data_IF_198710436461
#
_entry.id   IF_198710436461
#
_cell.length_a   1.000
_cell.length_b   1.000
_cell.length_c   1.000
_cell.angle_alpha   90.00
_cell.angle_beta   90.00
_cell.angle_gamma   90.00
#
_symmetry.space_group_name_H-M   'P 1'
#
loop_
_entity.id
_entity.type
_entity.pdbx_description
1 polymer ?
#
# COMPACT_ATOMS: atom_id res chain seq x y z
N UNK A 1 -3.47 -6.58 -9.26
CA UNK A 1 -3.27 -4.94 -8.29
C UNK A 1 -1.75 -4.36 -8.68
N UNK A 2 -1.08 -3.24 -8.72
CA UNK A 2 0.02 -3.50 -9.21
C UNK A 2 1.10 -3.02 -7.97
N UNK A 3 2.05 -2.95 -8.54
CA UNK A 3 3.35 -3.34 -7.48
C UNK A 3 3.78 -1.52 -7.56
N UNK A 4 4.13 -1.32 -6.48
CA UNK A 4 4.29 -0.12 -5.52
C UNK A 4 5.95 0.13 -4.75
N UNK A 5 6.76 1.46 -4.96
CA UNK A 5 7.86 0.91 -4.43
C UNK A 5 7.90 2.81 -3.59
N UNK A 6 8.58 2.74 -2.61
CA UNK A 6 8.39 3.97 -1.94
C UNK A 6 7.37 4.86 -2.01
N UNK A 7 6.31 4.62 -2.36
CA UNK A 7 5.01 5.36 -2.52
C UNK A 7 3.95 5.04 -1.86
N UNK A 8 3.35 5.97 -0.64
CA UNK A 8 1.53 5.28 -0.43
C UNK A 8 0.66 4.49 -1.38
N UNK A 9 0.51 3.12 -1.21
CA UNK A 9 -0.25 2.75 -2.18
C UNK A 9 -1.84 2.91 -2.25
N UNK A 10 -2.32 3.03 -3.63
CA UNK A 10 -3.86 3.59 -3.79
C UNK A 10 -5.19 2.64 -3.05
N UNK A 11 -5.07 2.83 -1.67
CA UNK A 11 -6.15 2.10 -1.19
C UNK A 11 -7.40 1.78 -1.31
N UNK A 12 -7.85 3.64 -1.98
CA UNK A 12 -9.71 3.68 -1.96
C UNK A 12 -10.09 2.28 -3.00
N UNK A 13 -9.17 1.79 -3.86
CA UNK A 13 -9.75 1.18 -4.94
C UNK A 13 -10.15 -0.27 -4.45
N UNK A 14 -9.35 -0.58 -2.99
CA UNK A 14 -9.17 -1.77 -2.36
C UNK A 14 -9.56 -1.67 -0.81
N UNK A 15 -11.03 -1.34 -0.80
CA UNK A 15 -12.27 -1.22 0.01
C UNK A 15 -12.01 -2.38 1.24
N UNK A 16 -12.12 -3.37 0.54
CA UNK A 16 -12.95 -4.66 1.26
C UNK A 16 -11.09 -6.02 1.88
N UNK A 17 -11.97 -6.36 2.63
CA UNK A 17 -10.22 -7.29 2.90
C UNK A 17 -10.40 -8.37 1.83
N UNK A 18 -11.13 -8.36 1.03
CA UNK A 18 -10.71 -9.52 0.06
C UNK A 18 -9.83 -9.15 -0.83
N UNK A 19 -10.28 -7.69 -1.14
CA UNK A 19 -9.86 -7.55 -2.50
C UNK A 19 -8.31 -7.19 -1.86
N UNK A 20 -7.65 -6.46 -0.69
CA UNK A 20 -6.49 -6.34 -0.15
C UNK A 20 -5.45 -7.77 -0.28
N UNK A 21 -6.74 -8.86 0.29
CA UNK A 21 -5.85 -10.34 0.53
C UNK A 21 -5.39 -10.79 -1.33
N UNK A 22 -6.79 -10.51 -2.34
CA UNK A 22 -6.75 -10.92 -3.54
C UNK A 22 -5.45 -9.85 -4.11
N UNK A 23 -4.95 -8.79 -3.97
CA UNK A 23 -3.62 -8.21 -4.02
C UNK A 23 -2.41 -8.93 -3.57
N UNK A 24 -2.29 -9.13 -2.20
CA UNK A 24 -1.28 -9.98 -1.59
C UNK A 24 -1.06 -11.36 -1.84
N UNK A 25 -2.06 -11.83 -2.52
CA UNK A 25 -1.94 -13.26 -2.88
C UNK A 25 -1.28 -13.00 -4.44
N UNK A 26 -1.39 -12.10 -5.06
CA UNK A 26 -1.19 -11.29 -6.55
C UNK A 26 0.19 -11.55 -6.50
N UNK A 27 0.48 -10.71 -5.55
CA UNK A 27 2.22 -10.06 -4.97
C UNK A 27 2.97 -11.40 -4.61
N UNK A 28 2.54 -12.11 -3.95
CA UNK A 28 2.91 -13.62 -3.63
C UNK A 28 3.02 -14.52 -4.75
N UNK A 29 2.18 -14.51 -5.35
CA UNK A 29 2.85 -15.37 -6.61
C UNK A 29 3.74 -14.65 -7.93
N UNK A 30 3.27 -13.46 -7.76
CA UNK A 30 5.23 -12.73 -8.44
C UNK A 30 6.44 -12.83 -7.88
N UNK A 31 6.50 -12.50 -6.91
CA UNK A 31 7.63 -12.94 -6.00
C UNK A 31 7.96 -14.66 -6.18
N UNK A 32 7.33 -15.63 -5.75
CA UNK A 32 7.37 -16.94 -6.43
C UNK A 32 7.74 -17.16 -7.57
N UNK A 33 8.00 -16.14 -8.59
CA UNK A 33 8.12 -16.90 -9.50
C UNK A 33 10.22 -16.19 -9.57
N UNK A 34 10.54 -16.19 -7.94
CA UNK A 34 11.89 -15.32 -8.48
C UNK A 34 12.17 -14.29 -9.14
N UNK A 35 11.57 -13.17 -9.64
CA UNK A 35 12.05 -12.15 -11.24
C UNK A 35 13.37 -11.52 -10.46
N UNK A 36 14.28 -10.93 -11.40
CA UNK A 36 15.70 -10.71 -11.23
C UNK A 36 14.96 -9.21 -11.19
N UNK A 37 13.95 -9.02 -12.16
CA UNK A 37 13.92 -7.07 -12.35
C UNK A 37 12.34 -6.84 -12.22
N UNK A 38 11.83 -6.09 -11.55
CA UNK A 38 10.60 -5.68 -10.65
C UNK A 38 10.36 -4.33 -10.93
N UNK A 39 9.36 -4.09 -12.21
CA UNK A 39 9.46 -2.22 -12.87
C UNK A 39 7.78 -2.09 -11.98
N UNK A 40 7.73 -1.58 -10.74
CA UNK A 40 6.74 -0.91 -10.04
C UNK A 40 5.56 -0.03 -10.91
N UNK A 41 4.54 -0.18 -10.99
CA UNK A 41 3.31 0.80 -11.57
C UNK A 41 3.91 2.16 -10.94
N UNK A 42 3.68 2.48 -9.90
CA UNK A 42 4.64 3.50 -9.44
C UNK A 42 5.37 3.96 -8.37
N UNK A 43 6.18 4.06 -8.69
CA UNK A 43 7.57 4.28 -7.79
C UNK A 43 7.83 5.94 -7.28
N UNK A 44 8.80 5.91 -6.14
CA UNK A 44 9.33 7.58 -6.14
C UNK A 44 10.70 6.78 -7.27
N UNK A 45 11.17 8.35 -7.72
CA UNK A 45 12.26 8.61 -8.33
C UNK A 45 13.23 7.68 -7.97
N UNK A 46 14.66 7.03 -8.50
CA UNK A 46 15.62 6.24 -8.41
C UNK A 46 15.81 5.60 -7.31
N UNK A 47 14.43 4.74 -6.96
CA UNK A 47 14.00 3.43 -6.26
C UNK A 47 14.87 2.39 -7.22
N UNK A 48 14.84 1.45 -6.45
CA UNK A 48 15.57 0.00 -7.13
C UNK A 48 14.34 -0.88 -7.83
N UNK A 49 14.98 -1.48 -8.86
CA UNK A 49 13.82 -2.04 -9.98
C UNK A 49 14.15 -3.76 -9.42
N UNK A 50 13.88 -4.11 -8.40
CA UNK A 50 14.00 -5.75 -8.05
C UNK A 50 13.14 -5.66 -7.26
N UNK A 51 13.23 -7.21 -6.86
CA UNK A 51 12.16 -7.97 -5.66
C UNK A 51 11.36 -7.41 -4.49
N UNK A 52 12.13 -6.20 -4.22
CA UNK A 52 11.98 -5.93 -2.58
C UNK A 52 10.57 -4.90 -2.60
N UNK A 53 11.02 -4.58 -4.30
CA UNK A 53 9.00 -3.57 -4.42
C UNK A 53 8.14 -4.47 -4.19
N UNK A 54 8.36 -5.64 -4.36
CA UNK A 54 6.89 -6.72 -4.10
C UNK A 54 6.33 -6.85 -2.40
N UNK A 55 7.79 -7.16 -2.41
CA UNK A 55 7.84 -7.03 -0.82
C UNK A 55 6.93 -5.64 0.06
N UNK A 56 7.86 -4.55 -0.74
CA UNK A 56 7.07 -3.53 0.23
C UNK A 56 5.64 -3.19 -0.03
N UNK A 57 5.30 -3.45 -1.25
CA UNK A 57 3.57 -3.53 -1.37
C UNK A 57 3.15 -5.07 -0.29
N UNK A 58 3.35 -5.85 -0.35
CA UNK A 58 3.14 -6.98 0.48
C UNK A 58 3.17 -6.29 2.41
N UNK A 59 4.09 -6.02 2.14
CA UNK A 59 3.71 -5.20 3.61
C UNK A 59 3.36 -3.86 3.74
N UNK A 60 3.41 -3.09 3.40
CA UNK A 60 2.32 -2.24 3.35
C UNK A 60 1.17 -2.38 3.50
N UNK A 61 0.28 -3.46 2.58
CA UNK A 61 -1.06 -4.27 2.53
C UNK A 61 -1.24 -4.76 4.11
N UNK A 62 -0.41 -5.52 5.00
CA UNK A 62 -0.30 -5.75 6.55
C UNK A 62 -0.96 -4.29 7.06
N UNK A 63 0.75 -3.75 7.37
CA UNK A 63 0.42 -2.45 7.93
C UNK A 63 -0.94 -1.60 7.93
N UNK A 64 -1.14 -1.51 6.74
CA UNK A 64 -2.47 -0.77 6.70
C UNK A 64 -3.53 -1.25 7.15
N UNK A 65 -3.70 -2.36 6.83
CA UNK A 65 -5.14 -3.56 7.17
C UNK A 65 -4.46 -3.12 8.91
N UNK A 66 -3.72 -3.53 9.53
CA UNK A 66 -3.45 -3.19 11.26
C UNK A 66 -3.85 -2.08 11.66
N UNK A 67 -3.12 -0.85 10.89
CA UNK A 67 -3.47 0.62 11.42
C UNK A 67 -4.92 0.48 11.02
N UNK A 68 -5.62 0.61 10.31
CA UNK A 68 -6.95 0.61 10.09
C UNK A 68 -7.63 0.02 11.51
N UNK A 69 -7.15 -1.49 11.62
CA UNK A 69 -8.07 -1.68 12.72
C UNK A 69 -8.01 -1.45 13.93
N UNK A 70 -6.83 -0.41 14.37
CA UNK A 70 -6.35 0.27 15.91
C UNK A 70 -7.04 1.60 15.51
N UNK A 71 -7.20 2.53 14.95
CA UNK A 71 -7.71 3.92 14.37
C UNK A 71 -9.08 4.09 14.40
N UNK A 72 -9.50 4.91 14.92
CA UNK A 72 -10.73 5.41 14.86
C UNK A 72 -10.95 6.69 13.86
N UNK A 73 -10.18 6.97 13.57
CA UNK A 73 -10.17 7.96 12.44
C UNK A 73 -9.24 7.96 11.11
N UNK A 74 -9.86 8.40 10.15
CA UNK A 74 -8.94 8.78 9.19
C UNK A 74 -7.37 9.40 9.47
N UNK A 75 -7.60 10.44 10.68
CA UNK A 75 -6.57 10.66 10.63
C UNK A 75 -5.43 10.24 11.24
N UNK A 76 -5.88 9.20 12.53
CA UNK A 76 -5.12 8.44 13.07
C UNK A 76 -4.22 7.60 12.38
N UNK A 77 -5.20 6.91 11.01
CA UNK A 77 -5.10 5.90 10.07
C UNK A 77 -3.40 6.54 9.41
N UNK A 78 -3.55 8.14 8.96
CA UNK A 78 -3.01 8.93 8.59
C UNK A 78 -1.59 8.85 8.92
N UNK A 79 -1.70 9.05 10.52
CA UNK A 79 -0.67 9.19 11.26
C UNK A 79 0.30 8.37 11.36
N UNK A 80 -0.30 7.12 11.56
CA UNK A 80 0.33 5.69 11.63
C UNK A 80 0.96 5.14 10.36
N UNK A 81 0.56 5.59 9.56
CA UNK A 81 1.21 4.92 8.32
C UNK A 81 1.92 6.05 7.53
N UNK A 82 2.28 7.50 8.11
CA UNK A 82 3.21 7.97 7.64
C UNK A 82 4.53 7.58 8.68
N UNK A 83 4.32 7.61 9.89
CA UNK A 83 5.42 7.14 11.01
C UNK A 83 5.82 5.83 10.45
N UNK A 84 5.25 4.78 9.88
CA UNK A 84 5.36 3.64 9.19
C UNK A 84 6.37 3.59 7.82
N UNK A 85 5.65 4.27 7.25
CA UNK A 85 7.06 4.94 5.62
C UNK A 85 6.88 6.62 5.59
N UNK A 86 7.76 6.89 6.48
CA UNK A 86 8.49 8.50 6.54
C UNK A 86 8.79 9.19 4.92
N UNK A 87 9.22 7.96 4.25
CA UNK A 87 9.69 8.12 3.21
C UNK A 87 9.07 8.05 1.62
N UNK A 88 7.57 7.46 1.84
CA UNK A 88 6.83 6.99 1.09
C UNK A 88 6.54 8.67 0.35
N UNK A 89 6.67 8.62 -0.94
CA UNK A 89 6.00 10.11 -1.49
C UNK A 89 4.35 9.63 -1.63
N UNK A 90 3.74 10.66 -2.77
CA UNK A 90 2.14 10.57 -2.83
C UNK A 90 1.26 10.36 -1.48
N UNK A 91 1.35 11.43 -0.91
CA UNK A 91 0.53 11.56 0.75
C UNK A 91 -0.80 11.62 0.27
N UNK A 92 -1.54 12.45 -0.91
CA UNK A 92 -2.69 12.55 -1.14
C UNK A 92 -3.58 11.07 -1.24
N UNK A 93 -2.85 9.72 -1.82
CA UNK A 93 -2.95 8.68 -1.64
C UNK A 93 -3.61 7.76 -0.54
N UNK A 94 -2.47 7.89 0.43
CA UNK A 94 -2.90 8.06 1.83
C UNK A 94 -4.31 8.45 2.43
N UNK A 95 -3.81 9.57 2.17
CA UNK A 95 -5.33 10.77 2.64
C UNK A 95 -6.87 10.20 2.00
N UNK A 96 -6.89 9.91 0.64
CA UNK A 96 -8.14 9.70 0.11
C UNK A 96 -8.20 8.22 0.74
N UNK A 97 -7.13 7.30 0.51
CA UNK A 97 -7.16 5.93 1.23
C UNK A 97 -7.94 5.74 2.76
N UNK A 98 -7.10 6.65 2.89
CA UNK A 98 -7.46 6.88 4.44
C UNK A 98 -9.02 6.93 4.92
N UNK A 99 -9.51 7.88 4.36
CA UNK A 99 -11.25 8.30 4.41
C UNK A 99 -12.19 7.47 4.12
N UNK A 100 -11.65 7.14 2.69
CA UNK A 100 -12.77 5.95 2.16
C UNK A 100 -12.77 4.94 3.13
N UNK A 101 -11.59 4.40 3.59
CA UNK A 101 -11.43 3.17 4.65
C UNK A 101 -12.04 3.60 5.73
N UNK A 102 -12.56 4.67 6.58
CA UNK A 102 -13.13 5.30 7.53
C UNK A 102 -14.85 5.97 7.04
N UNK A 103 -15.44 5.45 5.55
CA UNK A 103 -16.58 6.47 5.80
C UNK A 103 -16.37 7.72 5.58
N UNK A 104 -15.33 7.77 5.44
CA UNK A 104 -15.51 9.94 5.87
C UNK A 104 -15.26 10.22 4.55
N UNK A 105 -14.84 9.38 3.13
CA UNK A 105 -15.34 9.60 1.62
C UNK A 105 -15.63 8.54 1.17
N UNK A 106 -16.86 8.99 -0.01
CA UNK A 106 -17.10 7.97 -1.09
C UNK A 106 -16.10 7.75 -2.39
N UNK A 107 -16.08 6.64 -2.89
CA UNK A 107 -14.85 6.11 -3.46
C UNK A 107 -15.70 5.00 -4.35
#
# INVERSE_FOLDING_TARGET
MAVYANVHLWMADAQTQAEQNAWAKQLNEMKALNPDVVIPGHMKASTQLDAANIDFSIQYLKDFAHAKQSSDSSKLLINKMTNSYPEAVLPMALSIGAKVHKGEMKW
#
